data_IF_568199954919
#
_entry.id   IF_568199954919
#
_cell.length_a   1.000
_cell.length_b   1.000
_cell.length_c   1.000
_cell.angle_alpha   90.00
_cell.angle_beta   90.00
_cell.angle_gamma   90.00
#
_symmetry.space_group_name_H-M   'P 1'
#
loop_
_entity.id
_entity.type
_entity.pdbx_description
1 polymer ?
#
# COMPACT_ATOMS: atom_id res chain seq x y z
N UNK A 1 -4.21 21.79 -17.34
CA UNK A 1 -3.74 21.04 -16.27
C UNK A 1 -3.10 20.38 -16.86
N UNK A 2 -1.58 19.83 -16.21
CA UNK A 2 -1.05 18.68 -16.79
C UNK A 2 -0.91 17.46 -16.05
N UNK A 3 -1.45 15.68 -16.69
CA UNK A 3 -1.68 14.62 -16.27
C UNK A 3 -0.68 14.79 -15.30
N UNK A 4 -1.13 14.33 -13.39
CA UNK A 4 0.11 14.37 -12.63
C UNK A 4 0.30 12.75 -12.92
N UNK A 5 1.75 12.21 -12.96
CA UNK A 5 2.35 11.21 -13.76
C UNK A 5 2.36 10.50 -12.07
N UNK A 6 1.42 9.19 -12.03
CA UNK A 6 1.64 8.29 -10.79
C UNK A 6 2.54 7.16 -11.56
N UNK A 7 3.36 6.39 -10.23
CA UNK A 7 4.10 5.27 -10.24
C UNK A 7 4.13 4.70 -9.53
N UNK A 8 3.47 3.10 -9.41
CA UNK A 8 3.54 2.07 -8.45
C UNK A 8 4.90 1.47 -7.89
N UNK A 9 5.64 1.38 -7.31
CA UNK A 9 6.27 0.71 -6.91
C UNK A 9 6.64 -0.80 -5.87
N UNK A 10 6.22 -1.86 -6.52
CA UNK A 10 6.11 -2.88 -5.60
C UNK A 10 7.67 -3.55 -5.08
N UNK A 11 7.92 -4.10 -3.87
CA UNK A 11 8.94 -4.49 -2.96
C UNK A 11 9.94 -2.66 -2.37
N UNK A 12 8.72 -1.81 -2.35
CA UNK A 12 9.76 -0.93 -2.07
C UNK A 12 9.95 -0.31 -0.98
N UNK A 13 10.09 -1.33 0.21
CA UNK A 13 10.26 -0.81 1.24
C UNK A 13 12.11 -1.31 1.91
N UNK A 14 12.59 -1.82 0.55
CA UNK A 14 14.31 -1.37 0.90
C UNK A 14 14.87 -1.89 -0.42
N UNK A 15 16.14 -1.81 -0.74
CA UNK A 15 17.02 -1.88 -1.98
C UNK A 15 16.60 -1.33 -3.21
N UNK A 16 16.54 -1.89 -4.23
CA UNK A 16 16.28 -2.03 -5.34
C UNK A 16 14.79 -1.20 -5.38
N UNK A 17 14.02 -1.49 -4.83
CA UNK A 17 12.35 -1.02 -5.12
C UNK A 17 12.39 0.38 -4.27
N UNK A 18 13.46 0.49 -3.18
CA UNK A 18 13.78 2.11 -2.86
C UNK A 18 14.10 2.95 -3.29
N UNK A 19 15.41 2.37 -3.81
CA UNK A 19 16.04 2.93 -5.11
C UNK A 19 15.26 3.62 -6.25
N UNK A 20 14.56 3.05 -6.95
CA UNK A 20 13.06 3.08 -7.58
C UNK A 20 12.44 3.88 -7.89
N UNK A 21 11.68 3.81 -6.23
CA UNK A 21 10.86 4.86 -5.56
C UNK A 21 11.09 6.01 -5.76
N UNK A 22 12.68 6.80 -4.88
CA UNK A 22 12.94 7.78 -5.13
C UNK A 22 13.70 8.48 -6.37
N UNK A 23 13.52 7.94 -7.10
CA UNK A 23 14.39 8.21 -8.55
C UNK A 23 12.66 8.66 -9.42
N UNK A 24 11.86 7.77 -8.92
CA UNK A 24 10.72 8.04 -9.54
C UNK A 24 10.06 9.31 -9.38
N UNK A 25 10.49 10.07 -7.60
CA UNK A 25 9.78 10.94 -7.27
C UNK A 25 11.04 12.28 -7.52
N UNK A 26 12.15 11.67 -7.82
CA UNK A 26 13.00 12.99 -8.35
C UNK A 26 12.52 13.36 -9.73
N UNK A 27 11.95 12.35 -10.40
CA UNK A 27 11.46 12.61 -11.48
C UNK A 27 9.73 13.24 -11.72
N UNK A 28 9.56 14.00 -10.82
CA UNK A 28 8.10 14.22 -10.98
C UNK A 28 7.00 13.35 -10.48
N UNK A 29 7.40 11.81 -10.47
CA UNK A 29 5.99 11.32 -10.28
C UNK A 29 5.76 11.41 -8.68
N UNK A 30 4.50 10.61 -8.32
CA UNK A 30 4.07 10.61 -7.37
C UNK A 30 4.24 9.28 -7.29
N UNK A 31 4.75 8.23 -6.39
CA UNK A 31 4.96 7.17 -6.12
C UNK A 31 4.28 6.16 -5.19
N UNK A 32 3.30 5.77 -5.26
CA UNK A 32 2.37 5.04 -4.72
C UNK A 32 3.52 3.34 -4.32
N UNK A 33 4.04 3.29 -3.24
CA UNK A 33 4.88 2.41 -2.74
C UNK A 33 4.34 1.05 -1.99
N UNK A 34 4.52 -0.47 -2.57
CA UNK A 34 3.83 -1.57 -2.23
C UNK A 34 4.86 -2.66 -1.57
N UNK A 35 4.42 -2.91 -0.08
CA UNK A 35 5.51 -4.26 0.43
C UNK A 35 5.20 -4.01 1.84
N UNK A 36 5.03 -5.49 2.11
CA UNK A 36 4.97 -6.20 3.21
C UNK A 36 5.52 -5.72 4.78
N UNK A 37 6.97 -4.74 4.21
CA UNK A 37 7.19 -3.87 5.37
C UNK A 37 7.57 -2.61 4.73
N UNK A 38 6.98 -1.61 4.94
CA UNK A 38 7.01 0.22 5.16
C UNK A 38 6.85 0.49 3.66
N UNK A 39 5.54 0.95 3.61
CA UNK A 39 5.15 1.38 2.13
C UNK A 39 4.12 2.18 1.98
N UNK A 40 3.99 2.81 1.37
CA UNK A 40 2.46 3.66 0.84
C UNK A 40 1.00 2.74 0.64
N UNK A 41 1.40 1.75 0.84
CA UNK A 41 0.08 0.60 0.80
C UNK A 41 0.87 -0.66 1.50
N UNK A 42 0.34 -0.76 3.03
CA UNK A 42 1.12 -1.97 3.37
C UNK A 42 -0.50 -2.95 3.78
N UNK A 43 -0.78 -4.03 2.68
CA UNK A 43 -1.47 -5.10 2.67
C UNK A 43 -1.38 -5.49 3.88
N UNK A 44 -2.25 -6.23 5.01
CA UNK A 44 -1.59 -7.41 5.89
C UNK A 44 -2.53 -8.72 5.07
N UNK A 45 -2.79 -9.40 6.08
CA UNK A 45 -3.14 -10.82 4.86
C UNK A 45 -4.20 -10.56 4.28
N UNK A 46 -4.18 -11.12 3.07
CA UNK A 46 -5.20 -11.13 2.11
C UNK A 46 -5.50 -12.68 1.55
N UNK A 47 -6.29 -12.58 0.72
CA UNK A 47 -7.15 -14.34 0.32
C UNK A 47 -6.12 -14.71 -0.58
N UNK A 48 -4.76 -14.28 -1.25
CA UNK A 48 -4.25 -15.00 -2.06
C UNK A 48 -3.27 -16.06 -1.69
N UNK A 49 -3.36 -15.99 -0.25
CA UNK A 49 -2.62 -17.61 0.70
C UNK A 49 -3.92 -18.13 1.44
N UNK A 50 -3.95 -19.19 2.37
CA UNK A 50 -4.53 -19.47 3.58
C UNK A 50 -3.90 -19.07 4.21
N UNK A 51 -4.95 -18.34 5.30
CA UNK A 51 -4.67 -17.47 6.53
C UNK A 51 -5.38 -18.31 7.66
N UNK A 52 -4.61 -18.76 8.60
CA UNK A 52 -4.93 -19.87 9.65
C UNK A 52 -5.51 -18.76 10.66
N UNK A 53 -6.62 -19.69 11.04
CA UNK A 53 -7.66 -19.17 11.80
C UNK A 53 -7.22 -18.23 13.45
N UNK A 54 -6.10 -18.58 13.73
CA UNK A 54 -5.82 -17.75 14.83
C UNK A 54 -4.81 -16.53 14.28
N UNK A 55 -4.21 -16.11 13.38
CA UNK A 55 -4.06 -14.98 12.33
C UNK A 55 -5.26 -14.41 12.28
N UNK A 56 -6.53 -14.74 12.00
CA UNK A 56 -7.72 -14.09 11.96
C UNK A 56 -7.93 -13.42 13.12
N UNK A 57 -8.17 -13.99 13.58
CA UNK A 57 -8.89 -13.95 15.27
C UNK A 57 -8.19 -12.60 16.05
N UNK A 58 -6.62 -12.37 15.30
CA UNK A 58 -5.70 -11.29 15.75
C UNK A 58 -6.15 -10.21 14.77
N UNK A 59 -7.07 -9.91 13.36
CA UNK A 59 -7.04 -8.95 12.65
C UNK A 59 -8.89 -8.36 13.32
N UNK A 60 -8.86 -7.11 13.87
CA UNK A 60 -9.74 -6.17 14.26
C UNK A 60 -11.37 -6.97 13.60
N UNK A 61 -11.11 -6.38 11.94
CA UNK A 61 -11.82 -7.09 10.98
C UNK A 61 -12.18 -8.65 10.91
N UNK A 62 -11.81 -9.46 11.61
CA UNK A 62 -12.18 -11.41 11.61
C UNK A 62 -11.67 -11.97 10.20
N UNK A 63 -10.99 -10.97 9.63
CA UNK A 63 -10.76 -11.72 8.33
C UNK A 63 -9.51 -11.33 7.54
N UNK A 64 -8.77 -12.07 7.26
CA UNK A 64 -8.11 -11.54 5.72
C UNK A 64 -8.40 -10.30 4.91
N UNK A 65 -7.79 -9.65 4.26
CA UNK A 65 -8.40 -8.43 3.19
C UNK A 65 -8.04 -9.33 2.28
N UNK A 66 -9.15 -8.75 1.48
CA UNK A 66 -9.57 -9.44 -0.29
C UNK A 66 -8.94 -8.36 -0.78
N UNK A 67 -7.91 -9.38 -2.30
CA UNK A 67 -6.92 -8.59 -3.14
C UNK A 67 -7.67 -7.68 -3.97
N UNK A 68 -8.99 -7.59 -4.08
CA UNK A 68 -10.01 -6.58 -4.14
C UNK A 68 -9.68 -5.54 -3.46
N UNK A 69 -9.78 -5.43 -2.49
CA UNK A 69 -9.77 -4.12 -1.36
C UNK A 69 -8.00 -3.60 -1.28
N UNK A 70 -7.14 -4.10 -1.61
CA UNK A 70 -6.07 -3.75 -1.93
C UNK A 70 -5.97 -3.10 -2.91
N UNK A 71 -6.59 -3.67 -4.14
CA UNK A 71 -6.30 -3.32 -5.28
C UNK A 71 -7.45 -1.97 -5.34
N UNK A 72 -8.12 -1.57 -4.56
CA UNK A 72 -9.06 -0.32 -4.63
C UNK A 72 -8.32 0.31 -3.64
N UNK A 73 -7.46 0.58 -2.69
CA UNK A 73 -6.73 1.47 -2.03
C UNK A 73 -6.12 1.71 -2.97
N UNK A 74 -5.21 1.08 -3.63
CA UNK A 74 -4.14 1.26 -5.20
C UNK A 74 -4.93 2.28 -5.76
N UNK A 75 -5.88 1.80 -6.54
CA UNK A 75 -6.68 2.81 -7.47
C UNK A 75 -7.25 4.17 -7.03
N UNK A 76 -7.59 4.07 -5.73
CA UNK A 76 -7.73 5.52 -4.44
C UNK A 76 -6.32 6.12 -5.05
N UNK A 77 -5.28 5.64 -4.80
CA UNK A 77 -3.91 6.26 -4.39
C UNK A 77 -3.62 7.02 -5.79
N UNK A 78 -3.89 6.40 -6.97
CA UNK A 78 -3.75 6.47 -8.13
C UNK A 78 -4.41 7.80 -8.83
N UNK A 79 -5.87 7.95 -8.36
CA UNK A 79 -6.68 9.14 -8.36
C UNK A 79 -6.55 10.13 -7.85
N UNK A 80 -7.23 11.31 -8.68
CA UNK A 80 -7.00 12.73 -8.41
C UNK A 80 -7.58 13.29 -6.97
N UNK A 81 -8.62 11.88 -6.77
CA UNK A 81 -9.06 12.14 -5.17
C UNK A 81 -7.96 12.43 -3.89
N UNK A 82 -7.31 11.58 -4.35
CA UNK A 82 -5.65 11.14 -3.66
C UNK A 82 -4.37 12.66 -3.71
N UNK A 83 -4.89 13.81 -4.12
CA UNK A 83 -4.23 14.89 -4.47
C UNK A 83 -3.17 15.47 -3.36
N UNK A 84 -3.75 15.38 -2.50
CA UNK A 84 -3.00 15.98 -1.22
C UNK A 84 -2.47 14.38 -0.31
N UNK A 85 -2.36 13.39 -0.55
CA UNK A 85 -1.83 12.51 0.08
C UNK A 85 0.05 12.04 -0.53
N UNK A 86 0.72 12.27 0.27
CA UNK A 86 2.11 11.87 -0.20
C UNK A 86 2.83 11.59 0.74
N UNK A 87 4.34 11.10 0.67
CA UNK A 87 4.97 10.26 1.68
C UNK A 87 4.45 9.91 2.93
N UNK A 88 3.39 8.89 2.92
CA UNK A 88 2.57 8.36 3.78
C UNK A 88 2.44 6.86 3.42
N UNK A 89 2.35 5.55 4.17
CA UNK A 89 2.32 4.69 4.20
C UNK A 89 0.94 4.29 4.74
N UNK A 90 -0.08 4.04 4.31
CA UNK A 90 -1.10 3.67 4.37
C UNK A 90 -1.22 2.34 4.68
N UNK A 91 -2.20 1.46 5.69
CA UNK A 91 -2.03 0.47 6.37
C UNK A 91 -3.59 0.11 5.39
N UNK A 92 -3.59 -0.89 5.16
CA UNK A 92 -5.11 -1.85 4.80
C UNK A 92 -4.89 -2.93 4.67
N UNK A 93 -5.11 -3.26 6.50
CA UNK A 93 -4.57 -4.65 6.99
C UNK A 93 -5.54 -5.04 7.74
N UNK A 94 -6.72 -4.23 7.67
CA UNK A 94 -8.00 -4.80 8.93
C UNK A 94 -8.43 -4.33 10.09
N UNK A 95 -7.21 -3.41 10.95
CA UNK A 95 -6.86 -2.98 12.03
C UNK A 95 -5.68 -3.88 12.32
N UNK A 96 -4.90 -4.97 11.61
CA UNK A 96 -4.23 -5.59 12.38
C UNK A 96 -3.00 -5.02 12.91
N UNK A 97 -2.41 -3.66 12.87
CA UNK A 97 -1.46 -2.86 13.44
C UNK A 97 -1.79 -2.05 14.10
N UNK A 98 -1.62 -2.01 15.52
CA UNK A 98 -1.98 -0.12 16.06
C UNK A 98 -1.52 1.12 15.53
N UNK A 99 -2.24 2.37 14.97
CA UNK A 99 -2.19 3.14 14.98
C UNK A 99 -1.52 3.90 16.13
N UNK A 100 -0.07 4.51 16.03
CA UNK A 100 0.54 5.01 16.59
C UNK A 100 0.27 6.86 17.02
#
# INVERSE_FOLDING_TARGET
>A
MGQQKVAVVTAAGSGIGAACARKLSEDGYTPVLLSRSGSAVQPGFTDSWEVEEETKAQIPMGRPAQTKEIADAVAYLLSPESSYITGQNIRVDGGLTESL
#
